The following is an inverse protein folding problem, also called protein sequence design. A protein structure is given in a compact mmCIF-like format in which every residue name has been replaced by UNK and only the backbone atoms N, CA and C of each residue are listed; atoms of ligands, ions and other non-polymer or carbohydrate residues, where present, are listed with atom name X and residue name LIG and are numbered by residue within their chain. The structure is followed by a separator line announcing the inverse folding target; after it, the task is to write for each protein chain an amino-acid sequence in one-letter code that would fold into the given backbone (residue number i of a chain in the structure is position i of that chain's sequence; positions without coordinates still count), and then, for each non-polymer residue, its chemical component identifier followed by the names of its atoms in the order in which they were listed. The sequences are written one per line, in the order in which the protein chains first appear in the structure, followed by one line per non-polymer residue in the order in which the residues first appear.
data_IF_646463776547
#
_entry.id   IF_646463776547
#
_cell.length_a   1.000
_cell.length_b   1.000
_cell.length_c   1.000
_cell.angle_alpha   90.00
_cell.angle_beta   90.00
_cell.angle_gamma   90.00
#
_symmetry.space_group_name_H-M   'P 1'
#
loop_
_entity.id
_entity.type
_entity.pdbx_description
1 polymer ?
#
# COMPACT_ATOMS: atom_id res chain seq x y z
N UNK A 1 -41.39 -33.51 -60.47
CA UNK A 1 -41.58 -33.32 -59.27
C UNK A 1 -40.73 -33.26 -57.71
N UNK A 2 -39.60 -33.20 -58.11
CA UNK A 2 -39.15 -32.50 -57.01
C UNK A 2 -39.38 -32.77 -55.54
N UNK A 3 -38.67 -32.95 -54.59
CA UNK A 3 -38.04 -32.28 -54.12
C UNK A 3 -36.60 -33.08 -53.25
N UNK A 4 -35.67 -32.57 -53.04
CA UNK A 4 -34.06 -33.02 -52.86
C UNK A 4 -33.84 -32.59 -50.87
N UNK A 5 -33.15 -33.23 -50.52
CA UNK A 5 -33.24 -32.85 -49.17
C UNK A 5 -31.91 -32.01 -48.59
N UNK A 6 -32.43 -30.69 -47.86
CA UNK A 6 -31.44 -30.11 -47.95
C UNK A 6 -30.88 -30.41 -46.53
N UNK A 7 -29.62 -30.21 -46.70
CA UNK A 7 -28.05 -29.75 -45.98
C UNK A 7 -28.09 -28.90 -45.12
N UNK A 8 -28.35 -28.75 -43.85
CA UNK A 8 -28.03 -27.40 -43.23
C UNK A 8 -25.97 -27.80 -42.29
N UNK A 9 -25.51 -26.72 -43.14
CA UNK A 9 -24.31 -27.10 -42.38
C UNK A 9 -24.15 -25.64 -41.56
N UNK A 10 -25.09 -25.72 -40.58
CA UNK A 10 -24.73 -24.20 -39.59
C UNK A 10 -23.89 -24.36 -38.50
N UNK A 11 -24.53 -25.69 -37.52
CA UNK A 11 -24.37 -25.47 -36.29
C UNK A 11 -22.67 -25.92 -35.99
N UNK A 12 -21.76 -27.19 -36.34
CA UNK A 12 -20.68 -27.24 -36.09
C UNK A 12 -19.39 -26.01 -36.20
N UNK A 13 -19.72 -25.37 -36.87
CA UNK A 13 -18.51 -24.13 -36.76
C UNK A 13 -18.50 -23.38 -36.12
N UNK A 14 -20.15 -22.42 -35.62
CA UNK A 14 -20.13 -21.82 -34.31
C UNK A 14 -19.54 -22.20 -33.22
N UNK A 15 -19.73 -23.52 -33.01
CA UNK A 15 -19.20 -24.03 -31.60
C UNK A 15 -17.85 -24.31 -31.48
N UNK A 16 -16.57 -24.16 -32.63
CA UNK A 16 -15.62 -23.91 -32.50
C UNK A 16 -14.96 -22.59 -32.26
N UNK A 17 -15.58 -21.72 -33.15
CA UNK A 17 -15.16 -20.03 -32.46
C UNK A 17 -15.40 -19.88 -31.09
N UNK A 18 -16.30 -20.21 -30.47
CA UNK A 18 -17.16 -20.17 -28.80
C UNK A 18 -16.14 -20.33 -27.99
N UNK A 19 -15.73 -21.73 -28.18
CA UNK A 19 -14.41 -22.65 -27.88
C UNK A 19 -13.15 -21.59 -27.52
N UNK A 20 -12.65 -21.46 -28.99
CA UNK A 20 -11.58 -20.44 -29.04
C UNK A 20 -11.28 -19.22 -28.23
N UNK A 21 -12.58 -18.45 -28.61
CA UNK A 21 -12.89 -17.22 -27.43
C UNK A 21 -12.85 -17.55 -25.93
N UNK A 22 -13.45 -18.72 -25.87
CA UNK A 22 -13.58 -18.72 -23.85
C UNK A 22 -12.17 -18.95 -23.58
N UNK A 23 -11.35 -20.24 -24.39
CA UNK A 23 -9.46 -20.32 -24.66
C UNK A 23 -8.61 -18.83 -23.99
N UNK A 24 -9.51 -18.17 -24.90
CA UNK A 24 -8.69 -16.69 -24.93
C UNK A 24 -8.99 -15.93 -23.74
N UNK A 25 -10.17 -16.35 -22.93
CA UNK A 25 -10.74 -15.74 -21.69
C UNK A 25 -9.76 -16.32 -20.61
N UNK A 26 -9.13 -17.49 -20.79
CA UNK A 26 -8.65 -17.50 -19.48
C UNK A 26 -7.46 -17.85 -18.67
N UNK A 27 -6.76 -16.83 -19.84
CA UNK A 27 -5.72 -15.75 -18.59
C UNK A 27 -5.58 -14.59 -18.00
N UNK A 28 -6.48 -14.19 -17.90
CA UNK A 28 -7.25 -13.37 -16.79
C UNK A 28 -7.54 -13.87 -15.64
N UNK A 29 -7.20 -14.77 -15.26
CA UNK A 29 -7.93 -15.21 -13.91
C UNK A 29 -6.39 -15.84 -12.82
N UNK A 30 -5.53 -15.23 -12.70
CA UNK A 30 -4.70 -15.09 -12.20
C UNK A 30 -3.61 -14.22 -11.93
N UNK A 31 -4.68 -12.87 -11.12
CA UNK A 31 -4.06 -11.97 -10.62
C UNK A 31 -4.58 -12.27 -9.28
N UNK A 32 -4.95 -13.40 -8.55
CA UNK A 32 -5.59 -13.18 -7.31
C UNK A 32 -4.62 -12.95 -6.56
N UNK A 33 -5.23 -11.68 -5.94
CA UNK A 33 -5.18 -11.02 -4.38
C UNK A 33 -4.76 -12.01 -3.44
N UNK A 34 -3.40 -11.74 -2.78
CA UNK A 34 -3.18 -13.16 -2.13
C UNK A 34 -3.11 -11.94 -0.50
N UNK A 35 -3.25 -12.38 0.51
CA UNK A 35 -2.91 -11.65 1.85
C UNK A 35 -1.24 -12.02 2.41
N UNK A 36 -0.47 -11.39 2.22
CA UNK A 36 1.16 -11.54 2.43
C UNK A 36 1.21 -11.61 4.05
N UNK A 37 0.78 -11.01 4.75
CA UNK A 37 0.48 -11.31 6.37
C UNK A 37 0.62 -9.98 6.99
N UNK A 38 1.18 -9.55 8.23
CA UNK A 38 1.77 -8.32 8.95
C UNK A 38 3.10 -8.39 8.90
N UNK A 39 3.44 -7.36 9.00
CA UNK A 39 4.75 -6.28 8.89
C UNK A 39 4.90 -5.52 10.64
N UNK A 40 6.02 -5.55 10.75
CA UNK A 40 6.36 -4.64 11.37
C UNK A 40 7.61 -3.46 11.39
N UNK A 41 7.35 -2.11 11.45
CA UNK A 41 8.42 -1.14 11.14
C UNK A 41 8.50 -0.23 12.24
N UNK A 42 10.04 -0.97 12.02
CA UNK A 42 10.40 0.26 13.71
C UNK A 42 11.14 1.72 12.74
N UNK A 43 10.85 2.64 13.09
CA UNK A 43 11.41 4.10 12.13
C UNK A 43 11.89 4.70 13.28
N UNK A 44 13.18 5.16 13.20
CA UNK A 44 13.74 6.29 13.89
C UNK A 44 13.59 7.18 12.92
N UNK A 45 13.42 8.58 13.65
CA UNK A 45 13.26 10.15 12.77
C UNK A 45 14.22 10.35 13.05
N UNK A 46 15.26 11.46 12.64
CA UNK A 46 16.50 11.40 12.50
C UNK A 46 16.14 13.44 12.16
N UNK A 47 15.53 13.80 11.45
CA UNK A 47 15.56 14.98 10.64
C UNK A 47 13.91 15.37 11.01
N UNK A 48 13.52 16.78 10.89
CA UNK A 48 12.64 17.53 10.94
C UNK A 48 12.76 18.94 10.01
N UNK A 49 11.77 19.52 9.34
CA UNK A 49 11.75 20.40 9.16
C UNK A 49 12.49 22.02 9.66
N UNK A 50 12.95 21.70 10.55
CA UNK A 50 13.87 22.84 11.35
C UNK A 50 15.70 22.01 11.33
N UNK A 51 15.75 20.67 10.79
CA UNK A 51 16.64 20.22 10.42
C UNK A 51 17.02 19.08 11.62
N UNK A 52 18.16 18.37 11.92
CA UNK A 52 18.65 17.25 12.48
C UNK A 52 17.57 17.28 14.08
N UNK A 53 17.46 16.58 14.58
CA UNK A 53 16.47 16.24 15.83
C UNK A 53 17.80 15.11 16.67
N UNK A 54 17.22 14.65 17.90
CA UNK A 54 17.76 13.55 18.39
C UNK A 54 16.94 12.57 17.84
N UNK A 55 17.27 11.10 18.03
CA UNK A 55 16.62 10.41 17.52
C UNK A 55 15.25 10.13 18.50
N UNK A 56 14.06 9.79 17.62
CA UNK A 56 13.00 9.56 18.04
C UNK A 56 12.24 7.85 17.38
N UNK A 57 12.15 7.11 18.00
CA UNK A 57 11.50 5.79 17.42
C UNK A 57 10.18 5.68 17.88
N UNK A 58 9.86 4.61 16.87
CA UNK A 58 8.60 4.82 16.76
C UNK A 58 7.92 3.19 15.83
N UNK A 59 6.89 2.54 16.28
CA UNK A 59 6.66 1.36 15.75
C UNK A 59 5.17 1.22 15.00
N UNK A 60 5.34 1.34 13.57
CA UNK A 60 4.25 1.06 12.92
C UNK A 60 3.71 -0.89 12.64
N UNK A 61 2.50 -1.21 12.79
CA UNK A 61 2.16 -2.56 12.29
C UNK A 61 1.48 -2.24 10.90
N UNK A 62 1.85 -3.06 10.05
CA UNK A 62 0.87 -2.87 8.66
C UNK A 62 0.63 -4.07 8.13
N UNK A 63 -0.69 -4.17 7.54
CA UNK A 63 -1.78 -5.41 6.74
C UNK A 63 -0.90 -5.36 5.58
N UNK A 64 -0.45 -6.36 4.88
CA UNK A 64 0.20 -6.34 3.65
C UNK A 64 -0.14 -7.23 2.34
N UNK A 65 -1.27 -6.77 1.39
CA UNK A 65 -1.91 -7.67 0.66
C UNK A 65 -1.35 -7.86 -1.09
N UNK A 66 -0.88 -8.30 -1.24
CA UNK A 66 -0.57 -8.64 -2.91
C UNK A 66 -1.47 -8.17 -4.03
N UNK A 67 -1.82 -7.25 -4.62
CA UNK A 67 -2.40 -6.33 -5.58
C UNK A 67 -2.88 -7.36 -7.07
N UNK A 68 -1.44 -7.98 -7.34
CA UNK A 68 -0.73 -8.72 -8.43
C UNK A 68 0.70 -8.12 -8.95
N UNK A 69 1.15 -8.94 -9.19
CA UNK A 69 3.15 -8.65 -9.97
C UNK A 69 3.58 -8.18 -8.64
N UNK A 70 3.77 -6.68 -8.81
CA UNK A 70 4.70 -5.76 -8.27
C UNK A 70 3.88 -4.85 -7.35
N UNK A 71 2.70 -5.32 -7.47
CA UNK A 71 2.23 -4.08 -6.46
C UNK A 71 1.24 -4.80 -5.18
N UNK A 72 0.90 -3.83 -3.99
CA UNK A 72 1.20 -4.20 -2.70
C UNK A 72 0.14 -3.49 -2.29
N UNK A 73 -0.91 -3.76 -1.64
CA UNK A 73 -1.38 -3.04 -1.10
C UNK A 73 -1.08 -2.76 0.64
N UNK A 74 -0.82 -1.73 1.73
CA UNK A 74 -0.51 -2.21 2.75
C UNK A 74 -1.62 -0.87 3.34
N UNK A 75 -1.81 -1.48 4.76
CA UNK A 75 -2.88 -0.48 5.65
C UNK A 75 -2.67 -0.87 7.10
N UNK A 76 -2.35 0.28 7.83
CA UNK A 76 -2.03 -0.03 9.41
C UNK A 76 -1.94 1.27 10.72
N UNK A 77 -1.33 1.11 11.26
CA UNK A 77 -0.87 2.27 12.29
C UNK A 77 0.67 2.26 13.24
N UNK A 78 0.03 3.38 13.77
CA UNK A 78 1.10 3.43 15.21
C UNK A 78 0.65 2.22 16.27
N UNK A 79 1.71 1.37 16.75
CA UNK A 79 0.99 0.12 17.50
C UNK A 79 0.99 1.14 19.21
N UNK A 80 1.48 1.90 19.41
CA UNK A 80 1.34 2.71 20.92
C UNK A 80 1.29 4.24 20.39
N UNK A 81 0.18 4.67 19.78
CA UNK A 81 -0.02 5.98 19.94
C UNK A 81 -0.36 6.60 21.07
N UNK A 82 0.50 7.89 21.04
CA UNK A 82 0.44 8.89 22.19
C UNK A 82 -1.41 9.31 22.56
N UNK A 83 -1.71 9.37 21.76
CA UNK A 83 -3.46 9.98 21.43
C UNK A 83 -4.07 8.96 20.77
N UNK A 84 -4.85 9.81 19.22
CA UNK A 84 -5.34 9.08 18.77
C UNK A 84 -4.72 7.81 18.15
N UNK A 85 -5.35 6.93 17.31
CA UNK A 85 -4.60 6.01 16.26
C UNK A 85 -4.39 6.86 15.29
N UNK A 86 -3.42 6.23 14.96
CA UNK A 86 -1.94 6.98 13.72
C UNK A 86 -2.60 5.67 12.93
N UNK A 87 -3.76 6.47 11.80
CA UNK A 87 -3.70 5.76 10.44
C UNK A 87 -2.89 6.07 8.84
N UNK A 88 -2.39 4.91 8.57
CA UNK A 88 -1.55 4.84 7.52
C UNK A 88 -1.95 3.61 6.66
N UNK A 89 -2.68 4.10 5.47
CA UNK A 89 -2.81 3.32 3.97
C UNK A 89 -1.96 4.10 2.85
N UNK A 90 -1.92 2.96 1.78
CA UNK A 90 -1.44 2.90 0.63
C UNK A 90 -0.72 1.63 -0.08
N UNK A 91 -0.25 2.03 -0.91
CA UNK A 91 0.49 0.73 -1.57
C UNK A 91 1.94 0.99 -1.26
N UNK A 92 2.38 -0.68 -1.55
CA UNK A 92 3.91 -0.59 -2.06
C UNK A 92 4.08 -1.16 -3.31
N UNK A 93 4.88 -0.97 -4.30
CA UNK A 93 5.61 -1.24 -5.41
C UNK A 93 7.04 -1.30 -5.60
N UNK A 94 7.27 -3.25 -5.50
CA UNK A 94 8.68 -4.06 -5.80
C UNK A 94 9.30 -3.55 -7.17
N UNK A 95 10.17 -3.06 -7.21
CA UNK A 95 11.63 -2.51 -8.47
C UNK A 95 12.89 -2.94 -7.69
N UNK A 96 13.22 -3.98 -8.28
CA UNK A 96 14.16 -5.20 -9.03
C UNK A 96 14.16 -5.10 -7.17
N UNK A 97 15.42 -5.09 -6.42
CA UNK A 97 15.37 -5.16 -4.83
C UNK A 97 14.63 -4.18 -3.92
N UNK A 98 13.89 -3.29 -4.46
CA UNK A 98 13.53 -2.52 -3.47
C UNK A 98 12.44 -2.12 -3.81
N UNK A 99 11.59 -2.25 -2.41
CA UNK A 99 10.14 -1.89 -2.08
C UNK A 99 9.94 -0.36 -1.66
N UNK A 100 8.94 0.08 -2.54
CA UNK A 100 8.99 1.44 -2.65
C UNK A 100 7.24 1.92 -2.00
N UNK A 101 6.82 1.87 -0.48
CA UNK A 101 6.00 2.36 -0.03
C UNK A 101 5.56 3.94 -0.09
N UNK A 102 4.11 4.04 -0.55
CA UNK A 102 3.65 5.62 -0.61
C UNK A 102 2.36 5.42 0.05
N UNK A 103 2.21 6.11 1.36
CA UNK A 103 1.44 6.01 2.18
C UNK A 103 0.69 7.27 2.78
N UNK A 104 -0.77 7.46 2.82
CA UNK A 104 -0.99 8.62 3.47
C UNK A 104 -1.76 8.36 4.99
N UNK A 105 -0.81 9.24 5.86
CA UNK A 105 -1.00 9.61 7.27
C UNK A 105 -1.99 10.52 7.54
N UNK A 106 -2.57 9.61 8.74
CA UNK A 106 -3.50 11.00 9.63
C UNK A 106 -3.43 10.18 11.06
N UNK A 107 -3.61 11.27 12.09
CA UNK A 107 -3.63 11.39 13.18
C UNK A 107 -4.88 12.56 13.74
N UNK A 108 -5.41 12.41 14.65
CA UNK A 108 -5.99 13.17 15.29
C UNK A 108 -5.42 13.63 17.28
N UNK A 109 -5.33 14.83 17.65
CA UNK A 109 -4.49 15.08 18.54
C UNK A 109 -5.73 15.60 19.62
N UNK A 110 -6.00 15.53 20.99
CA UNK A 110 -6.76 15.75 21.90
C UNK A 110 -6.78 17.63 22.39
N UNK A 111 -5.94 18.26 21.55
CA UNK A 111 -5.38 19.33 21.31
C UNK A 111 -6.31 20.02 20.35
N UNK A 112 -7.17 19.04 19.14
CA UNK A 112 -7.45 19.46 17.92
C UNK A 112 -6.70 19.79 16.84
N UNK A 113 -5.00 19.79 16.98
CA UNK A 113 -5.13 19.11 15.73
C UNK A 113 -5.03 17.97 15.16
N UNK A 114 -4.82 18.07 14.02
CA UNK A 114 -5.22 16.47 12.62
C UNK A 114 -4.07 16.95 11.70
N UNK A 115 -3.03 15.98 12.17
CA UNK A 115 -1.92 15.71 11.28
C UNK A 115 -2.32 14.82 9.88
N UNK A 116 -2.31 15.74 9.22
CA UNK A 116 -2.65 14.43 7.86
C UNK A 116 -0.56 14.35 6.41
N UNK A 117 -0.71 14.14 6.53
CA UNK A 117 0.89 13.44 5.41
C UNK A 117 0.97 12.40 4.57
N UNK A 118 2.09 12.20 3.44
CA UNK A 118 2.32 11.50 2.46
C UNK A 118 3.72 11.35 3.09
N UNK A 119 3.78 9.92 3.68
CA UNK A 119 5.19 9.09 3.63
C UNK A 119 5.63 8.35 2.65
N UNK A 120 6.37 8.82 2.06
CA UNK A 120 7.16 7.61 0.93
C UNK A 120 8.60 6.84 1.89
N UNK A 121 8.50 5.50 1.70
CA UNK A 121 9.51 4.59 2.34
C UNK A 121 9.96 3.52 1.49
N UNK A 122 11.13 3.64 1.36
CA UNK A 122 12.35 2.86 0.36
C UNK A 122 12.93 1.87 1.06
N UNK A 123 12.92 0.41 1.36
CA UNK A 123 12.86 -0.52 1.68
C UNK A 123 14.08 -1.32 0.37
N UNK A 124 15.30 -1.97 1.18
CA UNK A 124 15.80 -2.70 0.78
C UNK A 124 15.45 -4.12 1.08
N UNK A 125 14.69 -5.07 0.35
CA UNK A 125 14.82 -6.38 0.78
C UNK A 125 15.67 -7.28 1.00
N UNK A 126 16.91 -7.36 0.76
CA UNK A 126 17.72 -8.04 1.23
C UNK A 126 18.39 -7.60 2.83
N UNK A 127 17.90 -6.93 3.24
CA UNK A 127 18.42 -6.14 4.16
C UNK A 127 17.39 -5.75 5.59
N UNK A 128 15.95 -5.57 4.51
CA UNK A 128 15.02 -5.34 5.02
C UNK A 128 15.24 -3.94 6.08
N UNK A 129 15.84 -2.95 5.05
CA UNK A 129 16.13 -1.81 5.83
C UNK A 129 16.20 -0.60 4.80
N UNK A 130 16.31 0.80 5.22
CA UNK A 130 15.53 1.52 4.03
C UNK A 130 15.69 3.11 5.22
N UNK A 131 15.13 4.05 4.31
CA UNK A 131 14.82 5.00 4.60
C UNK A 131 13.22 5.42 4.44
N UNK A 132 12.45 6.10 5.04
CA UNK A 132 11.31 7.73 4.50
C UNK A 132 11.64 8.83 5.02
N UNK A 133 10.72 9.59 4.20
CA UNK A 133 10.36 10.75 4.21
C UNK A 133 8.75 11.05 4.34
N UNK A 134 8.36 11.90 5.08
CA UNK A 134 7.21 12.36 5.27
C UNK A 134 7.17 13.90 5.19
N UNK A 135 5.86 14.49 3.98
CA UNK A 135 5.61 15.40 3.80
C UNK A 135 4.33 15.79 4.30
N UNK A 136 3.97 16.85 4.92
CA UNK A 136 2.81 16.93 5.55
C UNK A 136 2.27 18.25 6.00
N UNK A 137 1.08 18.51 6.66
CA UNK A 137 0.22 19.69 7.39
C UNK A 137 -0.79 19.26 8.09
N UNK A 138 -0.48 19.77 9.13
CA UNK A 138 -1.85 19.37 10.26
C UNK A 138 -2.87 20.84 10.28
N UNK A 139 -4.09 20.36 10.37
CA UNK A 139 -5.29 21.19 10.56
C UNK A 139 -5.69 21.08 12.10
N UNK A 140 -5.93 22.52 12.35
CA UNK A 140 -6.19 22.94 13.84
C UNK A 140 -8.07 22.78 13.22
N UNK A 141 -8.34 22.13 14.22
CA UNK A 141 -10.14 22.38 14.02
C UNK A 141 -10.89 23.38 14.63
N UNK A 142 -10.16 23.60 15.76
CA UNK A 142 -10.49 25.09 16.76
C UNK A 142 -10.26 26.32 15.64
N UNK A 143 -9.12 26.47 15.34
CA UNK A 143 -8.97 27.78 14.94
C UNK A 143 -9.53 27.37 13.39
N UNK A 144 -9.45 26.41 13.04
CA UNK A 144 -9.85 26.18 11.17
C UNK A 144 -8.05 26.71 10.05
N UNK A 145 -7.00 26.70 11.18
CA UNK A 145 -6.12 27.00 10.11
C UNK A 145 -4.38 25.42 10.35
N UNK A 146 -4.17 26.05 8.96
CA UNK A 146 -3.43 24.80 8.70
C UNK A 146 -2.14 25.53 9.11
N UNK A 147 -1.02 24.75 9.89
CA UNK A 147 0.51 24.60 10.12
C UNK A 147 0.85 24.87 8.07
N UNK A 148 2.19 25.47 8.30
CA UNK A 148 2.74 25.49 6.97
C UNK A 148 3.77 24.91 6.45
N UNK A 149 4.41 24.09 7.01
CA UNK A 149 5.52 23.78 6.81
C UNK A 149 5.80 22.22 7.85
N UNK A 150 5.32 20.89 7.46
CA UNK A 150 5.86 19.63 8.02
C UNK A 150 6.61 18.71 7.19
N UNK A 151 7.76 18.60 7.75
CA UNK A 151 8.83 17.24 7.13
C UNK A 151 9.06 16.95 8.45
N UNK A 152 9.77 15.19 8.34
CA UNK A 152 9.98 13.91 8.90
C UNK A 152 10.86 13.22 7.77
N UNK A 153 11.97 13.22 8.53
CA UNK A 153 12.40 12.15 7.67
C UNK A 153 13.50 11.32 8.80
N UNK A 154 13.58 9.82 8.53
CA UNK A 154 14.37 9.29 9.16
C UNK A 154 14.89 7.51 8.45
N UNK A 155 15.32 6.45 9.21
CA UNK A 155 15.47 5.22 8.81
C UNK A 155 14.34 4.68 9.22
N UNK A 156 14.10 3.52 8.26
CA UNK A 156 13.20 2.31 9.12
C UNK A 156 13.82 0.54 8.77
N UNK A 157 13.57 -0.15 9.83
CA UNK A 157 13.93 -1.83 9.62
C UNK A 157 12.49 -2.50 10.18
N UNK A 158 12.38 -3.34 9.13
CA UNK A 158 10.90 -4.22 9.05
C UNK A 158 11.44 -5.42 9.07
N UNK A 159 10.19 -6.15 10.00
CA UNK A 159 10.65 -7.34 10.75
C UNK A 159 9.25 -8.00 10.08
N UNK A 160 9.28 -9.37 10.06
CA UNK A 160 8.22 -10.12 8.51
C UNK A 160 7.35 -11.03 10.16
N UNK A 161 6.20 -10.70 10.26
CA UNK A 161 4.99 -10.86 11.35
C UNK A 161 4.70 -9.57 12.32
N UNK A 162 3.88 -9.91 12.96
CA UNK A 162 3.59 -8.61 13.97
C UNK A 162 4.28 -8.48 14.68
N UNK A 163 4.16 -6.87 15.48
CA UNK A 163 4.91 -6.73 16.36
C UNK A 163 4.82 -6.86 17.39
N UNK A 164 5.71 -6.94 18.23
CA UNK A 164 6.13 -7.03 19.65
C UNK A 164 5.77 -6.61 20.24
N UNK A 165 4.38 -6.79 21.39
CA UNK A 165 3.78 -5.73 22.47
C UNK A 165 4.60 -5.70 23.17
#
# INVERSE_FOLDING_TARGET
MSDGPSRQPGFARAWRHLLLGLLMLLPMLSMAQSYVGKVCAVNTLTTRDQGPVTPVVFVMEFDVTNLGGTTYSVAGGLLAPPDEPVVATGHATLVGNELYFNLIVTQAHADGWVDTGINRTRLNLSTLTGTFYEIGHDYNTGTRTYDQNRYSAGTVALSLGACQR
#
